data_IF_279919746442
#
_entry.id   IF_279919746442
#
_cell.length_a   1.000
_cell.length_b   1.000
_cell.length_c   1.000
_cell.angle_alpha   90.00
_cell.angle_beta   90.00
_cell.angle_gamma   90.00
#
_symmetry.space_group_name_H-M   'P 1'
#
loop_
_entity.id
_entity.type
_entity.pdbx_description
1 polymer ?
#
# COMPACT_ATOMS: atom_id res chain seq x y z
N UNK A 1 25.02 -43.35 12.67
CA UNK A 1 23.45 -43.06 12.14
C UNK A 1 23.77 -41.43 12.03
N UNK A 2 23.70 -40.73 10.91
CA UNK A 2 23.80 -39.13 10.94
C UNK A 2 22.64 -38.80 10.88
N UNK A 3 21.82 -38.05 11.86
CA UNK A 3 20.71 -36.86 11.39
C UNK A 3 21.32 -35.68 10.99
N UNK A 4 20.43 -35.75 9.53
CA UNK A 4 21.12 -34.31 9.04
C UNK A 4 19.69 -33.79 9.24
N UNK A 5 20.17 -32.44 9.63
CA UNK A 5 19.47 -31.54 10.48
C UNK A 5 18.78 -30.95 8.71
N UNK A 6 18.03 -31.49 8.03
CA UNK A 6 17.02 -30.46 7.34
C UNK A 6 16.57 -29.12 7.86
N UNK A 7 17.38 -28.17 7.38
CA UNK A 7 17.49 -26.49 7.48
C UNK A 7 16.08 -26.23 6.70
N UNK A 8 15.09 -25.48 6.91
CA UNK A 8 14.05 -25.14 6.71
C UNK A 8 14.32 -24.01 5.98
N UNK A 9 14.06 -23.59 4.62
CA UNK A 9 14.31 -22.21 4.28
C UNK A 9 12.94 -21.11 5.52
N UNK A 10 14.00 -20.63 5.59
CA UNK A 10 12.73 -19.37 6.41
C UNK A 10 12.51 -18.81 5.11
N UNK A 11 10.72 -18.80 4.93
CA UNK A 11 10.27 -17.79 4.16
C UNK A 11 10.06 -17.11 4.90
N UNK A 12 10.73 -15.53 4.17
CA UNK A 12 10.08 -14.26 4.88
C UNK A 12 9.10 -14.31 4.44
N UNK A 13 7.77 -14.70 5.06
CA UNK A 13 6.67 -13.89 4.69
C UNK A 13 6.53 -13.53 5.85
N UNK A 14 7.43 -12.09 5.66
CA UNK A 14 6.96 -10.75 6.82
C UNK A 14 5.17 -10.41 6.53
N UNK A 15 4.45 -11.64 6.23
CA UNK A 15 3.13 -11.12 6.16
C UNK A 15 2.47 -10.35 7.34
N UNK A 16 3.12 -9.27 6.81
CA UNK A 16 2.18 -7.89 7.53
C UNK A 16 0.71 -7.74 7.59
N UNK A 17 -0.08 -8.52 8.26
CA UNK A 17 -1.34 -8.86 8.02
C UNK A 17 -2.02 -7.44 7.44
N UNK A 18 -2.37 -7.25 6.44
CA UNK A 18 -3.02 -6.12 5.99
C UNK A 18 -4.37 -5.83 6.67
N UNK A 19 -5.34 -5.09 7.13
CA UNK A 19 -6.35 -4.62 7.73
C UNK A 19 -7.05 -4.30 6.85
N UNK A 20 -8.47 -4.67 6.54
CA UNK A 20 -9.64 -3.69 6.10
C UNK A 20 -9.35 -2.20 6.05
N UNK A 21 -9.22 -1.29 5.50
CA UNK A 21 -9.53 -0.16 5.35
C UNK A 21 -10.42 0.73 4.18
N UNK A 22 -11.20 1.59 4.74
CA UNK A 22 -12.13 2.33 3.83
C UNK A 22 -10.80 3.18 3.41
N UNK A 23 -11.19 3.61 2.28
CA UNK A 23 -10.23 4.54 1.39
C UNK A 23 -10.83 5.36 0.25
N UNK A 24 -10.76 6.71 0.10
CA UNK A 24 -11.77 7.55 -0.88
C UNK A 24 -10.71 8.25 -1.56
N UNK A 25 -10.67 7.44 -2.43
CA UNK A 25 -9.59 7.48 -3.91
C UNK A 25 -10.13 8.86 -4.69
N UNK A 26 -9.54 9.83 -4.24
CA UNK A 26 -9.73 11.40 -5.33
C UNK A 26 -9.17 11.40 -6.03
N UNK A 27 -9.74 11.64 -7.87
CA UNK A 27 -8.83 12.03 -8.71
C UNK A 27 -8.46 13.29 -9.49
N UNK A 28 -9.43 14.56 -8.25
CA UNK A 28 -9.97 15.58 -8.37
C UNK A 28 -11.12 15.68 -9.53
N UNK A 29 -10.91 15.28 -10.65
CA UNK A 29 -12.27 14.56 -11.52
C UNK A 29 -13.20 13.99 -11.23
N UNK A 30 -12.99 12.89 -10.60
CA UNK A 30 -13.82 11.98 -10.45
C UNK A 30 -13.45 11.34 -8.35
N UNK A 31 -14.46 11.08 -7.59
CA UNK A 31 -13.98 10.07 -6.34
C UNK A 31 -14.68 8.92 -6.49
N UNK A 32 -14.10 7.71 -5.56
CA UNK A 32 -14.69 6.72 -5.14
C UNK A 32 -13.94 6.09 -4.39
N UNK A 33 -14.95 5.29 -3.38
CA UNK A 33 -15.15 4.52 -2.23
C UNK A 33 -14.48 3.29 -2.39
N UNK A 34 -13.62 2.55 -1.54
CA UNK A 34 -12.85 1.35 -1.65
C UNK A 34 -12.57 1.03 -0.39
N UNK A 35 -12.43 -0.49 -0.05
CA UNK A 35 -12.24 -1.04 0.64
C UNK A 35 -11.22 -1.91 0.33
N UNK A 36 -9.87 -1.49 1.31
CA UNK A 36 -8.57 -2.36 0.76
C UNK A 36 -8.22 -2.87 2.01
N UNK A 37 -7.24 -4.19 1.99
CA UNK A 37 -6.49 -4.76 2.25
C UNK A 37 -5.15 -3.64 2.55
N UNK A 38 -5.03 -2.75 3.66
CA UNK A 38 -3.72 -2.18 3.67
C UNK A 38 -2.53 -2.37 4.83
N UNK A 39 -1.47 -2.27 4.41
CA UNK A 39 -0.40 -2.59 5.76
C UNK A 39 -0.94 -2.07 6.88
N UNK A 40 -1.06 -2.20 8.20
CA UNK A 40 -1.12 -1.41 9.24
C UNK A 40 0.10 -0.03 9.44
N UNK A 41 1.13 -0.11 9.28
CA UNK A 41 1.91 0.28 9.73
C UNK A 41 1.72 1.75 8.06
N UNK A 42 0.37 1.59 7.35
CA UNK A 42 0.24 2.83 6.37
C UNK A 42 -0.58 4.09 6.54
N UNK A 43 0.05 5.55 6.58
CA UNK A 43 -0.18 6.60 7.07
C UNK A 43 -0.14 7.38 6.48
N UNK A 44 -0.22 8.68 6.64
CA UNK A 44 -0.34 10.11 5.93
C UNK A 44 0.71 10.12 4.94
N UNK A 45 0.81 10.68 3.88
CA UNK A 45 2.54 10.40 3.06
C UNK A 45 2.43 9.17 2.81
N UNK A 46 2.41 7.86 2.94
CA UNK A 46 2.47 6.55 2.46
C UNK A 46 1.74 6.32 1.29
N UNK A 47 2.43 5.21 0.20
CA UNK A 47 1.63 5.29 -0.74
C UNK A 47 1.35 3.67 -1.46
N UNK A 48 0.39 2.89 -2.19
CA UNK A 48 -0.25 1.96 -2.27
C UNK A 48 -0.49 1.73 -3.84
N UNK A 49 -0.63 0.59 -4.44
CA UNK A 49 -0.98 0.66 -5.84
C UNK A 49 -2.83 -0.30 -5.55
N UNK A 50 -3.07 0.26 -6.22
CA UNK A 50 -4.40 -0.09 -6.88
C UNK A 50 -5.23 0.28 -7.96
N UNK A 51 -5.86 -0.63 -8.86
CA UNK A 51 -6.66 -0.65 -10.02
C UNK A 51 -5.35 -0.12 -11.51
N UNK A 52 -4.56 -0.66 -11.16
CA UNK A 52 -3.12 0.24 -12.20
C UNK A 52 -2.52 1.71 -11.99
N UNK A 53 -3.02 1.48 -10.55
CA UNK A 53 -2.94 3.72 -10.46
C UNK A 53 -2.24 3.13 -9.00
N UNK A 54 -0.97 4.30 -8.95
CA UNK A 54 -0.20 4.33 -7.45
C UNK A 54 -1.09 5.78 -6.57
N UNK A 55 -1.12 5.48 -5.55
CA UNK A 55 -2.03 6.33 -4.75
C UNK A 55 -1.18 6.73 -3.32
N UNK A 56 -1.25 8.03 -3.31
CA UNK A 56 -0.85 8.39 -1.62
C UNK A 56 -1.41 9.12 -1.11
N UNK A 57 -1.73 8.58 0.06
CA UNK A 57 -2.54 9.05 1.50
C UNK A 57 -2.52 10.55 1.62
N UNK A 58 -2.86 11.18 1.38
CA UNK A 58 -2.97 12.64 2.33
C UNK A 58 -3.43 13.08 2.91
N UNK A 59 -4.80 12.07 3.16
CA UNK A 59 -5.64 12.42 4.69
C UNK A 59 -5.88 11.20 5.12
N UNK A 60 -6.51 11.24 6.77
CA UNK A 60 -7.05 10.32 7.74
C UNK A 60 -8.05 10.76 8.41
N UNK A 61 -9.41 10.11 8.45
CA UNK A 61 -10.19 10.49 8.68
C UNK A 61 -10.07 10.40 10.72
N UNK A 62 -9.38 11.01 11.88
CA UNK A 62 -9.44 11.06 12.79
C UNK A 62 -10.10 10.42 13.62
N UNK A 63 -9.66 9.31 14.37
CA UNK A 63 -10.62 7.93 15.21
C UNK A 63 -11.43 6.63 14.54
N UNK A 64 -10.52 6.84 13.32
CA UNK A 64 -11.14 6.11 11.84
C UNK A 64 -10.35 5.20 11.34
N UNK A 65 -10.36 4.40 10.50
CA UNK A 65 -9.94 3.53 9.32
C UNK A 65 -10.11 3.77 7.94
N UNK A 66 -10.79 5.30 7.70
CA UNK A 66 -10.66 6.03 6.80
C UNK A 66 -9.47 7.06 6.09
N UNK A 67 -9.19 6.30 4.93
CA UNK A 67 -8.22 7.45 4.03
C UNK A 67 -8.60 7.87 3.31
N UNK A 68 -7.94 9.05 2.61
CA UNK A 68 -8.26 9.58 1.32
C UNK A 68 -6.52 9.80 0.96
N UNK A 69 -6.87 9.09 -0.67
CA UNK A 69 -5.56 8.99 -0.92
C UNK A 69 -5.68 9.97 -2.51
N UNK A 70 -4.64 10.09 -3.40
CA UNK A 70 -4.74 10.85 -4.75
C UNK A 70 -4.11 10.16 -5.35
N UNK A 71 -4.00 9.94 -6.92
CA UNK A 71 -3.25 9.39 -7.84
C UNK A 71 -1.75 10.09 -7.88
N UNK A 72 -0.76 9.59 -8.13
CA UNK A 72 0.83 9.54 -8.43
C UNK A 72 1.17 9.05 -9.17
N UNK A 73 2.37 9.75 -9.91
CA UNK A 73 2.84 8.90 -10.73
C UNK A 73 3.61 7.56 -10.44
N UNK A 74 3.44 6.42 -11.59
CA UNK A 74 4.70 5.21 -11.05
C UNK A 74 6.11 5.95 -10.58
N UNK A 75 6.29 5.08 -9.41
CA UNK A 75 7.60 5.27 -8.84
C UNK A 75 8.74 5.14 -9.79
N UNK A 76 8.72 4.13 -10.75
CA UNK A 76 9.48 3.88 -12.13
C UNK A 76 9.71 5.15 -13.25
N UNK A 77 8.46 5.96 -13.01
CA UNK A 77 8.51 6.58 -14.29
C UNK A 77 9.10 7.99 -13.69
N UNK A 78 9.88 8.29 -12.75
CA UNK A 78 10.38 9.45 -12.22
C UNK A 78 11.93 9.26 -12.68
N UNK A 79 12.25 8.60 -13.05
CA UNK A 79 13.46 8.28 -13.57
C UNK A 79 13.59 8.87 -15.60
N UNK A 80 12.49 9.08 -16.08
CA UNK A 80 12.48 9.59 -16.96
C UNK A 80 12.39 11.08 -17.18
N UNK A 81 12.68 12.05 -16.45
CA UNK A 81 12.15 13.24 -16.95
C UNK A 81 13.69 14.35 -16.34
N UNK A 82 15.04 13.66 -16.53
CA UNK A 82 15.92 14.29 -16.33
C UNK A 82 17.01 14.16 -17.62
N UNK A 83 16.92 15.22 -18.99
CA UNK A 83 17.46 15.20 -19.43
C UNK A 83 17.75 16.52 -20.22
#
# INVERSE_FOLDING_TARGET
MQQQSSSRPRDPESGGHGRPRVVILDAGDWARVAVLELPEALEIGGSFYHSNIWWRVTGQRPGSRVFIAVPIPSPDQDLGSRI
#
